data_IF_765180610014
#
_entry.id   IF_765180610014
#
_cell.length_a   1.000
_cell.length_b   1.000
_cell.length_c   1.000
_cell.angle_alpha   90.00
_cell.angle_beta   90.00
_cell.angle_gamma   90.00
#
_symmetry.space_group_name_H-M   'P 1'
#
loop_
_entity.id
_entity.type
_entity.pdbx_description
1 polymer ?
#
# COMPACT_ATOMS: atom_id res chain seq x y z
N UNK A 1 -31.28 6.26 11.19
CA UNK A 1 -29.90 6.30 10.53
C UNK A 1 -29.36 7.60 11.46
N UNK A 2 -28.51 7.51 11.99
CA UNK A 2 -27.62 8.71 12.57
C UNK A 2 -26.79 8.94 11.06
N UNK A 3 -27.18 10.04 10.27
CA UNK A 3 -26.01 10.77 9.68
C UNK A 3 -24.96 11.45 10.38
N UNK A 4 -24.13 10.19 10.49
CA UNK A 4 -22.65 10.81 11.38
C UNK A 4 -22.00 11.62 10.28
N UNK A 5 -21.84 12.75 10.56
CA UNK A 5 -20.66 13.68 9.46
C UNK A 5 -19.16 12.85 9.88
N UNK A 6 -18.55 12.63 9.07
CA UNK A 6 -17.30 11.45 8.82
C UNK A 6 -16.16 12.19 7.93
N UNK A 7 -15.11 12.59 8.59
CA UNK A 7 -14.15 13.63 8.00
C UNK A 7 -12.62 12.50 8.44
N UNK A 8 -12.21 12.47 7.18
CA UNK A 8 -11.21 11.37 7.01
C UNK A 8 -9.95 12.40 6.49
N UNK A 9 -8.82 12.25 7.11
CA UNK A 9 -7.45 12.46 6.60
C UNK A 9 -6.64 11.61 6.00
N UNK A 10 -6.28 11.72 4.91
CA UNK A 10 -5.48 10.73 4.55
C UNK A 10 -4.12 11.41 4.29
N UNK A 11 -3.32 10.90 5.09
CA UNK A 11 -1.33 11.29 5.01
C UNK A 11 -0.82 10.30 4.20
N UNK A 12 -0.04 10.88 3.03
CA UNK A 12 0.74 9.97 2.27
C UNK A 12 1.98 10.54 2.07
N UNK A 13 3.08 9.28 2.33
CA UNK A 13 4.09 9.30 2.36
C UNK A 13 4.49 9.58 0.94
N UNK A 14 4.78 10.49 0.54
CA UNK A 14 5.12 10.76 -0.92
C UNK A 14 7.31 10.53 -1.29
N UNK A 15 7.80 10.35 -0.14
CA UNK A 15 9.40 9.58 -0.87
C UNK A 15 9.58 8.36 -2.07
N UNK A 16 10.74 8.39 -2.11
CA UNK A 16 11.11 7.34 -3.10
C UNK A 16 10.62 5.99 -2.97
N UNK A 17 10.37 5.71 -1.35
CA UNK A 17 9.94 3.65 -1.26
C UNK A 17 8.35 3.81 -1.50
N UNK A 18 8.01 5.11 -1.34
CA UNK A 18 6.26 5.00 -1.18
C UNK A 18 5.80 5.71 -2.13
N UNK A 19 6.44 6.25 -3.23
CA UNK A 19 6.20 6.82 -4.93
C UNK A 19 5.07 5.79 -5.29
N UNK A 20 5.56 4.46 -5.55
CA UNK A 20 4.51 3.45 -6.41
C UNK A 20 3.18 3.52 -5.51
N UNK A 21 3.01 3.26 -4.11
CA UNK A 21 2.25 3.26 -3.30
C UNK A 21 1.09 4.31 -4.13
N UNK A 22 1.53 6.13 -4.13
CA UNK A 22 0.45 6.98 -4.90
C UNK A 22 0.61 7.06 -6.00
N UNK A 23 1.41 6.11 -6.88
CA UNK A 23 1.04 6.19 -8.12
C UNK A 23 -0.04 4.89 -8.73
N UNK A 24 0.19 3.60 -7.25
CA UNK A 24 -1.15 3.14 -7.54
C UNK A 24 -3.09 4.31 -6.94
N UNK A 25 -2.81 5.15 -6.09
CA UNK A 25 -3.86 5.56 -5.52
C UNK A 25 -4.22 6.75 -6.88
N UNK A 26 -3.57 7.37 -7.86
CA UNK A 26 -3.80 8.31 -8.44
C UNK A 26 -4.66 6.91 -9.71
N UNK A 27 -4.31 6.18 -10.04
CA UNK A 27 -5.00 5.36 -10.91
C UNK A 27 -6.55 5.27 -10.70
N UNK A 28 -7.26 5.43 -9.31
CA UNK A 28 -8.25 4.54 -9.12
C UNK A 28 -8.90 5.94 -7.72
N UNK A 29 -8.15 6.71 -7.78
CA UNK A 29 -8.67 8.09 -6.82
C UNK A 29 -10.22 8.56 -7.23
N UNK A 30 -10.19 8.77 -8.55
CA UNK A 30 -11.82 9.59 -9.39
C UNK A 30 -12.57 8.78 -9.12
N UNK A 31 -12.69 7.21 -9.48
CA UNK A 31 -13.65 6.53 -8.95
C UNK A 31 -14.22 6.24 -7.55
N UNK A 32 -12.99 5.30 -6.25
CA UNK A 32 -13.24 5.70 -4.96
C UNK A 32 -13.82 6.91 -4.57
N UNK A 33 -13.15 8.04 -4.99
CA UNK A 33 -13.69 9.10 -4.18
C UNK A 33 -15.58 9.90 -4.53
N UNK A 34 -15.51 9.12 -5.65
CA UNK A 34 -17.05 9.40 -6.05
C UNK A 34 -17.72 8.39 -5.48
N UNK A 35 -17.44 7.58 -5.91
CA UNK A 35 -18.32 6.16 -4.99
C UNK A 35 -18.43 6.47 -3.43
N UNK A 36 -17.63 6.93 -2.65
CA UNK A 36 -17.56 7.20 -1.35
C UNK A 36 -18.53 8.67 -1.25
N UNK A 37 -18.43 9.49 -1.91
CA UNK A 37 -19.30 10.80 -1.74
C UNK A 37 -20.79 10.41 -2.20
N UNK A 38 -20.89 9.59 -2.97
CA UNK A 38 -22.59 8.57 -3.28
C UNK A 38 -23.17 8.03 -2.05
N UNK A 39 -21.91 7.36 -1.66
CA UNK A 39 -22.34 6.25 -1.01
C UNK A 39 -22.56 6.52 0.82
N UNK A 40 -21.23 7.28 1.76
CA UNK A 40 -21.54 7.63 2.32
C UNK A 40 -22.03 9.60 2.58
N UNK A 41 -23.27 9.70 3.48
CA UNK A 41 -23.47 11.13 3.39
C UNK A 41 -22.73 12.14 4.26
N UNK A 42 -22.56 13.38 3.91
CA UNK A 42 -21.53 14.27 4.85
C UNK A 42 -20.12 14.00 4.72
N UNK A 43 -19.52 13.37 4.09
CA UNK A 43 -17.98 12.14 4.71
C UNK A 43 -17.14 13.46 3.74
N UNK A 44 -16.21 14.46 4.59
CA UNK A 44 -14.85 14.89 4.24
C UNK A 44 -13.63 14.26 3.95
N UNK A 45 -13.24 14.79 2.90
CA UNK A 45 -11.89 14.00 2.77
C UNK A 45 -10.44 14.98 2.58
N UNK A 46 -9.79 15.01 3.63
CA UNK A 46 -8.72 15.83 3.43
C UNK A 46 -7.43 15.33 3.34
N UNK A 47 -6.38 15.63 2.88
CA UNK A 47 -5.32 14.51 1.84
C UNK A 47 -3.35 15.84 2.58
N UNK A 48 -2.62 15.19 3.44
CA UNK A 48 -1.38 15.12 3.81
C UNK A 48 -0.73 14.66 3.14
N UNK A 49 -0.20 15.02 1.99
CA UNK A 49 1.08 14.50 1.48
C UNK A 49 2.46 15.21 2.45
N UNK A 50 3.34 13.95 2.34
CA UNK A 50 4.31 14.09 3.18
C UNK A 50 6.31 13.84 2.51
N UNK A 51 7.02 14.36 2.15
CA UNK A 51 8.18 13.92 2.23
C UNK A 51 9.15 13.84 3.75
N UNK A 52 10.06 14.79 3.64
CA UNK A 52 10.94 14.34 4.43
C UNK A 52 11.39 16.06 4.61
N UNK A 53 12.46 16.69 5.88
CA UNK A 53 12.79 17.83 6.11
C UNK A 53 14.13 18.09 4.74
N UNK A 54 14.67 17.32 4.01
CA UNK A 54 15.79 17.43 3.65
C UNK A 54 15.18 18.04 1.78
N UNK A 55 13.74 18.11 1.57
CA UNK A 55 12.76 17.72 0.70
C UNK A 55 12.23 19.74 0.49
N UNK A 56 12.62 20.19 1.36
CA UNK A 56 11.90 21.21 1.71
C UNK A 56 12.63 22.39 0.77
N UNK A 57 13.34 22.22 -0.04
CA UNK A 57 14.73 23.11 -1.21
C UNK A 57 14.37 22.00 -2.23
N UNK A 58 14.21 21.19 -2.54
CA UNK A 58 13.89 20.43 -3.56
C UNK A 58 12.10 20.49 -4.17
N UNK A 59 11.62 20.03 -3.18
CA UNK A 59 9.77 20.15 -3.97
C UNK A 59 9.32 20.67 -2.31
N UNK A 60 8.94 19.67 -1.76
CA UNK A 60 8.39 20.42 -0.19
C UNK A 60 8.58 19.53 0.92
N UNK A 61 8.21 19.61 2.33
CA UNK A 61 8.32 18.65 3.43
C UNK A 61 6.76 18.44 3.98
N UNK A 62 6.00 19.34 3.39
CA UNK A 62 4.31 19.00 3.66
C UNK A 62 3.42 19.62 2.49
N UNK A 63 2.54 19.34 2.08
CA UNK A 63 1.41 19.59 1.34
C UNK A 63 -0.05 19.37 2.04
N UNK A 64 -0.56 20.56 2.31
CA UNK A 64 -2.06 19.99 2.61
C UNK A 64 -3.24 20.24 2.08
N UNK A 65 -4.01 19.17 1.83
CA UNK A 65 -5.63 19.80 1.27
C UNK A 65 -6.43 19.76 2.34
N UNK A 66 -7.55 20.58 2.75
CA UNK A 66 -8.28 20.60 4.34
C UNK A 66 -9.50 19.74 3.77
N UNK A 67 -10.19 19.59 4.58
CA UNK A 67 -11.37 18.62 4.79
C UNK A 67 -12.29 19.37 3.29
N UNK A 68 -13.13 18.49 2.43
CA UNK A 68 -13.88 18.49 1.26
C UNK A 68 -14.40 18.11 1.15
N UNK A 69 -15.98 18.03 0.30
CA UNK A 69 -16.77 17.06 -0.07
C UNK A 69 -16.42 16.89 -1.85
N UNK A 70 -15.55 17.99 -2.16
CA UNK A 70 -15.52 18.53 -3.75
C UNK A 70 -14.68 17.24 -4.30
N UNK A 71 -15.41 16.24 -4.57
CA UNK A 71 -14.37 15.44 -5.36
C UNK A 71 -13.35 15.98 -6.49
N UNK A 72 -13.42 17.47 -7.30
CA UNK A 72 -12.72 17.32 -8.19
C UNK A 72 -11.67 17.73 -7.76
N UNK A 73 -11.68 18.64 -6.87
CA UNK A 73 -10.67 19.51 -5.75
C UNK A 73 -9.42 18.18 -5.35
N UNK A 74 -10.40 17.42 -4.23
CA UNK A 74 -9.50 16.19 -4.04
C UNK A 74 -9.01 15.77 -5.21
N UNK A 75 -9.48 15.00 -6.25
CA UNK A 75 -8.85 14.39 -7.52
C UNK A 75 -7.57 15.14 -7.85
N UNK A 76 -7.97 16.35 -8.07
CA UNK A 76 -6.85 17.94 -8.45
C UNK A 76 -5.60 17.73 -7.70
N UNK A 77 -5.78 17.44 -6.40
CA UNK A 77 -4.63 17.75 -5.18
C UNK A 77 -3.85 16.40 -5.55
N UNK A 78 -4.41 15.03 -5.49
CA UNK A 78 -4.35 13.84 -5.57
C UNK A 78 -3.27 13.31 -7.05
N UNK A 79 -3.66 13.62 -7.98
CA UNK A 79 -3.06 14.06 -9.50
C UNK A 79 -2.12 14.84 -9.68
N UNK A 80 -1.70 15.98 -8.51
CA UNK A 80 -0.67 17.08 -9.14
C UNK A 80 0.16 17.02 -7.96
N UNK A 81 0.25 16.63 -6.59
CA UNK A 81 0.96 16.57 -5.68
C UNK A 81 2.25 15.51 -6.18
N UNK A 82 3.31 16.67 -5.90
CA UNK A 82 4.68 15.91 -6.84
C UNK A 82 5.44 14.73 -5.42
N UNK A 83 6.15 14.25 -6.62
CA UNK A 83 6.92 13.11 -5.41
C UNK A 83 8.15 13.76 -4.71
N UNK A 84 8.41 12.96 -3.70
CA UNK A 84 9.50 13.83 -2.69
C UNK A 84 10.72 12.78 -2.83
N UNK A 85 12.26 13.14 -2.37
CA UNK A 85 13.07 12.59 -2.63
C UNK A 85 13.17 11.19 -1.53
N UNK A 86 13.34 11.89 0.22
CA UNK A 86 13.60 11.71 1.22
C UNK A 86 15.29 11.80 1.31
N UNK A 87 15.73 12.09 2.30
CA UNK A 87 17.06 11.62 2.75
C UNK A 87 17.62 10.75 3.32
N UNK A 88 16.99 10.45 4.50
CA UNK A 88 17.53 9.36 5.67
C UNK A 88 16.14 8.38 5.96
N UNK A 89 16.59 7.36 6.70
CA UNK A 89 15.63 6.39 6.73
C UNK A 89 14.44 6.84 7.49
N UNK A 90 14.12 7.79 8.48
CA UNK A 90 13.23 7.79 9.37
C UNK A 90 12.44 9.55 8.53
N UNK A 91 10.58 9.23 8.37
CA UNK A 91 10.51 10.42 7.77
C UNK A 91 9.73 11.52 8.77
N UNK A 92 8.97 12.53 7.88
CA UNK A 92 8.75 13.16 9.32
C UNK A 92 6.81 13.47 9.51
N UNK A 93 7.00 12.13 9.79
CA UNK A 93 5.73 11.68 10.58
C UNK A 93 4.98 12.50 11.65
N UNK A 94 6.17 12.62 12.46
CA UNK A 94 5.48 13.56 13.76
C UNK A 94 5.37 15.06 13.48
N UNK A 95 5.50 15.62 11.95
CA UNK A 95 5.10 17.10 11.56
C UNK A 95 4.01 16.38 11.27
N UNK A 96 3.44 15.24 10.70
CA UNK A 96 1.99 15.14 9.97
C UNK A 96 1.43 15.29 10.83
N UNK A 97 1.48 14.25 12.24
CA UNK A 97 0.68 14.37 13.68
C UNK A 97 0.88 15.95 14.02
N UNK A 98 1.48 16.67 13.78
CA UNK A 98 1.59 18.11 14.69
C UNK A 98 0.52 18.88 13.49
N UNK A 99 0.72 19.09 12.35
CA UNK A 99 -0.30 19.73 11.32
C UNK A 99 -1.39 19.67 11.07
N UNK A 100 -1.76 17.98 10.82
CA UNK A 100 -3.67 17.70 11.14
C UNK A 100 -4.07 17.96 12.16
N UNK A 101 -3.35 18.71 13.22
CA UNK A 101 -3.92 19.35 14.45
C UNK A 101 -4.74 20.69 14.02
N UNK A 102 -4.38 21.27 13.14
CA UNK A 102 -4.93 22.58 12.78
C UNK A 102 -5.99 22.47 11.45
N UNK A 103 -5.96 21.26 11.15
CA UNK A 103 -7.34 20.95 10.06
C UNK A 103 -8.82 21.55 10.43
N UNK A 104 -9.64 21.90 9.31
CA UNK A 104 -10.68 22.48 9.51
C UNK A 104 -11.88 21.32 10.20
N UNK A 105 -11.68 20.27 11.05
CA UNK A 105 -12.23 19.16 11.83
C UNK A 105 -13.13 19.92 12.26
N UNK A 106 -14.38 18.98 12.52
CA UNK A 106 -15.79 19.94 12.92
C UNK A 106 -16.26 18.61 14.10
N UNK A 107 -16.78 19.84 15.28
CA UNK A 107 -16.70 19.00 16.61
C UNK A 107 -17.52 17.95 16.72
N UNK A 108 -18.86 17.83 15.49
CA UNK A 108 -19.62 16.68 15.53
C UNK A 108 -19.29 15.87 14.38
N UNK A 109 -17.82 15.89 14.20
CA UNK A 109 -17.91 14.55 13.26
C UNK A 109 -17.18 13.52 13.63
N UNK A 110 -17.05 11.93 13.62
CA UNK A 110 -16.23 11.20 13.54
C UNK A 110 -14.79 11.66 12.59
N UNK A 111 -13.79 11.69 13.11
CA UNK A 111 -12.75 12.04 13.08
C UNK A 111 -11.55 11.40 12.74
N UNK A 112 -10.97 11.01 11.51
CA UNK A 112 -10.12 10.11 11.43
C UNK A 112 -8.87 10.50 11.00
N UNK A 113 -7.28 10.16 11.10
CA UNK A 113 -6.29 10.26 10.06
C UNK A 113 -5.43 8.94 10.23
N UNK A 114 -5.57 9.05 8.75
CA UNK A 114 -4.70 7.58 8.53
C UNK A 114 -3.38 7.96 7.65
N UNK A 115 -2.25 7.59 8.76
CA UNK A 115 -1.14 7.60 8.41
C UNK A 115 -0.67 7.07 7.70
N UNK A 116 0.03 7.21 6.43
CA UNK A 116 0.46 5.80 5.11
C UNK A 116 2.09 6.18 5.08
N UNK A 117 2.62 5.35 5.51
CA UNK A 117 4.46 5.26 5.23
C UNK A 117 5.26 3.82 5.30
N UNK A 118 6.06 3.76 5.17
CA UNK A 118 6.84 2.70 5.53
C UNK A 118 8.24 2.57 6.43
N UNK A 119 8.13 4.08 7.15
CA UNK A 119 9.57 4.17 8.62
C UNK A 119 9.13 4.88 9.78
N UNK A 120 9.96 4.92 9.98
CA UNK A 120 9.46 5.82 11.71
C UNK A 120 9.48 6.81 11.22
N UNK A 121 9.02 7.79 12.38
CA UNK A 121 9.42 9.48 12.45
C UNK A 121 10.62 10.00 13.31
N UNK A 122 11.27 11.12 12.81
CA UNK A 122 12.14 11.68 13.37
C UNK A 122 12.26 12.00 14.92
N UNK A 123 13.28 11.10 15.60
CA UNK A 123 13.03 11.95 17.23
C UNK A 123 13.51 13.37 17.32
N UNK A 124 13.15 13.85 18.59
CA UNK A 124 13.08 14.89 18.67
C UNK A 124 14.30 16.03 18.42
N UNK A 125 15.30 15.25 18.47
CA UNK A 125 16.96 15.43 18.68
C UNK A 125 17.58 16.03 16.87
N UNK A 126 16.59 15.22 16.44
CA UNK A 126 16.92 15.14 14.18
C UNK A 126 15.76 15.80 14.06
N UNK A 127 15.11 16.39 14.17
CA UNK A 127 13.59 17.28 13.61
C UNK A 127 13.71 18.96 14.07
N UNK A 128 13.85 19.82 12.98
CA UNK A 128 13.59 20.97 12.98
C UNK A 128 12.84 21.94 14.17
N UNK A 129 11.88 20.97 14.39
CA UNK A 129 10.79 21.33 15.28
C UNK A 129 10.86 21.02 16.40
N UNK A 130 11.40 20.23 16.78
CA UNK A 130 11.69 19.47 18.26
C UNK A 130 10.50 18.70 18.74
N UNK A 131 9.75 18.26 17.78
CA UNK A 131 8.17 17.52 17.36
C UNK A 131 8.88 16.25 18.33
N UNK A 132 8.00 15.86 19.35
CA UNK A 132 7.74 14.54 19.83
C UNK A 132 6.49 13.85 19.57
N UNK A 133 6.47 12.60 18.27
CA UNK A 133 5.50 11.88 18.09
C UNK A 133 4.40 11.60 18.92
N UNK A 134 4.69 10.68 20.00
CA UNK A 134 4.03 10.38 21.03
C UNK A 134 3.12 11.81 21.96
N UNK A 135 3.73 12.65 21.68
CA UNK A 135 3.63 13.90 22.19
C UNK A 135 2.46 14.66 21.43
N UNK A 136 2.50 14.05 20.40
CA UNK A 136 1.65 14.70 19.24
C UNK A 136 0.45 13.70 18.96
N UNK A 137 0.52 12.52 18.95
CA UNK A 137 -0.86 11.71 18.94
C UNK A 137 -2.09 11.97 20.04
N UNK A 138 -1.52 12.01 21.42
CA UNK A 138 -2.06 12.64 22.55
C UNK A 138 -3.08 13.46 22.60
N UNK A 139 -1.96 14.84 21.70
CA UNK A 139 -3.01 15.81 21.42
C UNK A 139 -4.20 15.78 20.00
N UNK A 140 -3.80 14.37 19.36
CA UNK A 140 -4.71 14.14 18.13
C UNK A 140 -5.81 13.56 19.17
N UNK A 141 -5.68 12.47 20.01
CA UNK A 141 -6.55 11.81 20.70
C UNK A 141 -7.57 12.69 21.66
N UNK A 142 -6.48 13.97 22.53
CA UNK A 142 -7.65 14.70 23.14
C UNK A 142 -8.80 15.73 22.06
N UNK A 143 -8.21 15.56 20.85
CA UNK A 143 -9.26 16.51 19.89
C UNK A 143 -9.93 15.22 19.25
N UNK A 144 -10.39 14.19 19.67
CA UNK A 144 -10.85 12.81 19.27
C UNK A 144 -10.82 12.23 17.85
N UNK A 145 -9.54 12.74 17.37
CA UNK A 145 -8.94 11.80 16.06
C UNK A 145 -8.29 10.57 16.41
N UNK A 146 -8.96 9.90 15.67
CA UNK A 146 -8.53 8.19 16.08
C UNK A 146 -7.44 8.94 14.70
N UNK A 147 -6.21 7.37 15.50
CA UNK A 147 -5.20 7.92 13.96
C UNK A 147 -4.64 5.95 13.39
N UNK A 148 -5.20 5.92 12.16
CA UNK A 148 -5.02 4.39 11.77
C UNK A 148 -3.66 4.35 11.33
N UNK A 149 -2.84 3.81 11.25
CA UNK A 149 -1.58 3.25 11.22
C UNK A 149 -1.46 2.42 10.15
N UNK A 150 -1.02 2.68 8.99
CA UNK A 150 -1.29 2.08 7.23
C UNK A 150 0.43 1.76 7.12
N UNK A 151 0.96 0.63 7.91
CA UNK A 151 2.59 0.20 7.25
C UNK A 151 2.70 -0.25 6.07
N UNK A 152 3.12 0.39 4.97
CA UNK A 152 3.27 -0.53 4.08
C UNK A 152 4.71 -1.45 4.08
N UNK A 153 4.56 -1.56 3.09
CA UNK A 153 6.02 -2.62 2.78
C UNK A 153 6.93 -3.57 4.44
N UNK A 154 6.06 -3.93 5.27
CA UNK A 154 6.40 -4.77 6.21
C UNK A 154 7.82 -4.39 6.92
N UNK A 155 7.94 -3.24 7.06
CA UNK A 155 9.56 -3.25 7.22
C UNK A 155 9.20 -3.23 8.89
N UNK A 156 9.71 -4.41 9.60
CA UNK A 156 10.10 -5.15 11.10
C UNK A 156 10.06 -3.82 11.96
N UNK A 157 11.35 -3.18 11.78
CA UNK A 157 11.63 -2.13 12.81
C UNK A 157 10.69 -0.94 12.67
N UNK A 158 9.96 -0.42 11.66
CA UNK A 158 8.88 -0.10 12.21
C UNK A 158 7.53 -0.16 12.59
N UNK A 159 7.28 -1.53 12.37
CA UNK A 159 6.10 -2.09 13.24
C UNK A 159 5.83 -1.80 14.83
N UNK A 160 6.64 -1.58 15.24
CA UNK A 160 6.62 -0.58 16.93
C UNK A 160 6.43 0.78 17.00
N UNK A 161 6.62 1.21 16.44
CA UNK A 161 6.09 2.59 16.05
C UNK A 161 4.40 2.64 15.31
N UNK A 162 3.76 2.04 14.24
CA UNK A 162 2.88 1.41 13.67
C UNK A 162 1.41 1.17 15.05
N UNK A 163 2.55 -0.12 15.57
CA UNK A 163 1.11 -0.22 16.74
C UNK A 163 1.26 0.79 18.00
N UNK A 164 2.16 1.43 18.50
CA UNK A 164 1.93 2.25 19.38
C UNK A 164 1.45 3.22 19.23
N UNK A 165 1.40 3.79 17.86
CA UNK A 165 0.04 5.00 16.92
C UNK A 165 -1.16 5.04 17.25
N UNK A 166 -1.42 3.63 16.75
CA UNK A 166 -2.93 3.13 16.59
C UNK A 166 -3.63 3.10 18.13
N UNK A 167 -2.66 2.30 18.60
CA UNK A 167 -2.96 1.78 20.51
C UNK A 167 -2.69 3.66 20.92
N UNK A 168 -2.46 4.25 20.87
CA UNK A 168 -2.08 5.68 21.35
C UNK A 168 -3.37 6.64 21.26
N UNK A 169 -4.28 6.31 20.17
CA UNK A 169 -5.53 6.91 19.79
C UNK A 169 -6.90 6.18 19.72
N UNK A 170 -6.75 5.11 20.21
CA UNK A 170 -7.82 3.99 19.72
C UNK A 170 -8.18 4.05 18.36
N UNK A 171 -6.93 3.58 17.13
CA UNK A 171 -7.40 3.52 16.07
C UNK A 171 -6.62 1.82 15.54
N UNK A 172 -6.24 1.80 14.83
CA UNK A 172 -6.16 0.22 13.84
C UNK A 172 -4.52 0.03 13.33
N UNK A 173 -3.48 -0.82 13.58
CA UNK A 173 -2.63 -0.83 13.01
C UNK A 173 -2.94 -2.12 11.41
N UNK A 174 -2.63 -1.82 10.60
CA UNK A 174 -2.70 -2.03 9.04
C UNK A 174 -1.32 -2.07 8.41
N UNK A 175 -1.41 -3.76 7.83
CA UNK A 175 -0.27 -4.14 6.92
C UNK A 175 -0.90 -3.56 5.51
N UNK A 176 0.10 -3.03 4.33
CA UNK A 176 -0.08 -2.44 3.10
C UNK A 176 0.95 -3.43 2.52
N UNK A 177 0.67 -4.69 2.20
CA UNK A 177 1.40 -5.48 1.63
C UNK A 177 1.95 -5.44 0.31
N UNK A 178 0.65 -4.88 -1.02
CA UNK A 178 0.64 -4.53 -2.26
C UNK A 178 0.27 -3.47 -1.69
N UNK A 179 0.49 -2.51 -2.84
CA UNK A 179 0.61 -1.01 -2.72
C UNK A 179 -1.13 -1.14 -3.85
N UNK A 180 -1.09 -1.74 -4.20
CA UNK A 180 -2.67 -2.42 -5.24
C UNK A 180 -3.41 -2.01 -4.36
N UNK A 181 -3.83 -2.25 -2.78
CA UNK A 181 -4.64 -2.58 -2.02
C UNK A 181 -5.04 -1.43 -1.45
N UNK A 182 -3.64 -0.34 -1.97
CA UNK A 182 -4.32 1.20 -1.19
C UNK A 182 -5.89 1.87 -1.16
N UNK A 183 -6.43 1.07 -2.90
CA UNK A 183 -7.50 1.91 -3.13
C UNK A 183 -8.96 0.90 -2.25
N UNK A 184 -8.84 -0.09 -2.18
CA UNK A 184 -9.63 -0.93 -1.27
C UNK A 184 -9.49 -0.89 0.50
N UNK A 185 -8.23 -0.51 0.86
CA UNK A 185 -7.81 0.30 2.25
C UNK A 185 -8.88 1.69 2.09
N UNK A 186 -8.58 2.16 1.78
CA UNK A 186 -9.40 3.72 1.30
C UNK A 186 -11.09 3.65 1.64
N UNK A 187 -11.62 2.71 0.60
CA UNK A 187 -12.75 2.74 0.66
C UNK A 187 -13.42 1.93 2.08
N UNK A 188 -12.74 0.83 2.92
CA UNK A 188 -12.92 0.06 3.27
C UNK A 188 -12.72 1.28 5.03
N UNK A 189 -11.15 2.55 5.21
CA UNK A 189 -11.44 3.19 6.17
C UNK A 189 -12.51 4.23 6.62
N UNK A 190 -13.47 4.28 4.82
CA UNK A 190 -14.08 5.16 4.94
C UNK A 190 -15.72 4.62 5.64
N UNK A 191 -15.64 3.34 4.83
CA UNK A 191 -17.03 2.42 5.39
C UNK A 191 -17.13 2.37 6.82
N UNK A 192 -15.83 1.62 7.70
CA UNK A 192 -15.22 1.65 9.05
C UNK A 192 -16.00 2.88 9.96
N UNK A 193 -15.60 3.85 8.99
CA UNK A 193 -15.90 5.39 10.35
C UNK A 193 -17.48 5.31 9.97
N UNK A 194 -17.68 4.93 8.78
CA UNK A 194 -19.39 5.05 8.30
C UNK A 194 -20.59 3.69 9.77
N UNK A 195 -19.99 2.51 9.36
CA UNK A 195 -20.54 1.23 10.41
C UNK A 195 -19.91 0.31 10.02
N UNK A 196 -19.63 -0.96 11.21
CA UNK A 196 -19.42 -2.04 10.81
C UNK A 196 -20.39 -2.69 9.99
N UNK A 197 -21.19 -2.34 9.69
CA UNK A 197 -22.16 -3.17 8.85
C UNK A 197 -21.90 -2.93 7.07
N UNK A 198 -21.66 -1.56 6.87
CA UNK A 198 -21.14 -1.27 5.40
C UNK A 198 -19.33 -1.65 5.19
N UNK A 199 -18.83 -2.04 6.39
CA UNK A 199 -17.36 -2.32 6.00
C UNK A 199 -17.49 -4.03 5.63
N UNK A 200 -18.18 -4.78 6.48
CA UNK A 200 -18.80 -5.48 5.95
C UNK A 200 -19.65 -6.36 4.99
N UNK A 201 -20.90 -5.64 4.17
CA UNK A 201 -21.28 -5.27 2.92
C UNK A 201 -19.57 -5.32 1.79
N UNK A 202 -18.85 -4.00 2.42
CA UNK A 202 -17.81 -4.20 1.47
C UNK A 202 -17.06 -5.52 1.55
N UNK A 203 -16.81 -6.35 2.18
CA UNK A 203 -15.65 -7.32 2.93
C UNK A 203 -16.48 -8.40 1.50
N UNK A 204 -18.17 -8.44 1.55
CA UNK A 204 -18.83 -9.15 0.83
C UNK A 204 -18.29 -9.05 -0.31
N UNK A 205 -18.76 -7.65 -0.98
CA UNK A 205 -18.53 -7.33 -2.10
C UNK A 205 -17.27 -8.23 -3.21
N UNK A 206 -16.02 -7.59 -2.02
CA UNK A 206 -14.88 -8.42 -2.78
C UNK A 206 -14.67 -9.72 -2.99
N UNK A 207 -15.55 -10.18 -1.97
CA UNK A 207 -15.29 -11.63 -2.29
C UNK A 207 -16.20 -11.99 -3.20
N UNK A 208 -17.25 -11.51 -3.83
CA UNK A 208 -18.02 -12.22 -4.40
C UNK A 208 -17.25 -11.96 -5.46
N UNK A 209 -16.41 -10.29 -6.27
CA UNK A 209 -15.68 -10.11 -7.11
C UNK A 209 -14.53 -11.01 -7.80
N UNK A 210 -14.62 -12.14 -6.62
CA UNK A 210 -12.99 -12.89 -6.31
C UNK A 210 -12.11 -12.69 -6.15
N UNK A 211 -12.19 -11.41 -5.49
CA UNK A 211 -10.87 -10.35 -5.41
C UNK A 211 -9.74 -10.67 -3.71
N UNK A 212 -10.59 -10.91 -3.08
CA UNK A 212 -10.17 -11.87 -1.81
C UNK A 212 -9.01 -12.30 -1.94
N UNK A 213 -8.38 -12.11 -0.85
CA UNK A 213 -6.56 -12.42 -0.54
C UNK A 213 -6.50 -12.45 0.79
N UNK A 214 -5.40 -13.15 1.10
CA UNK A 214 -4.68 -13.52 2.51
C UNK A 214 -4.42 -11.28 2.86
N UNK A 215 -3.57 -10.77 1.82
CA UNK A 215 -3.71 -9.35 2.43
C UNK A 215 -4.87 -8.61 2.60
N UNK A 216 -6.02 -8.73 1.46
CA UNK A 216 -6.82 -7.71 1.67
C UNK A 216 -7.64 -8.37 3.20
N UNK A 217 -7.60 -9.91 3.46
CA UNK A 217 -8.51 -10.51 4.26
C UNK A 217 -7.93 -10.40 6.12
N UNK A 218 -6.44 -10.00 6.14
CA UNK A 218 -6.12 -9.26 7.37
C UNK A 218 -5.91 -7.70 7.22
N UNK A 219 -6.03 -7.11 6.18
CA UNK A 219 -7.10 -5.55 6.03
C UNK A 219 -8.46 -5.65 6.93
N UNK A 220 -9.48 -6.03 6.75
CA UNK A 220 -10.76 -6.38 7.18
C UNK A 220 -10.85 -6.78 8.24
N UNK A 221 -9.71 -7.72 8.86
CA UNK A 221 -9.78 -8.48 9.95
C UNK A 221 -9.34 -7.80 11.31
N UNK A 222 -8.42 -7.16 10.87
CA UNK A 222 -7.92 -5.43 11.49
C UNK A 222 -8.68 -4.66 12.02
N UNK A 223 -9.35 -4.05 10.73
CA UNK A 223 -10.45 -3.05 11.17
C UNK A 223 -11.70 -3.82 11.81
N UNK A 224 -12.16 -4.78 11.43
CA UNK A 224 -13.41 -5.24 12.27
C UNK A 224 -13.01 -6.12 13.67
N UNK A 225 -11.65 -5.63 13.96
CA UNK A 225 -11.36 -6.17 15.76
C UNK A 225 -11.30 -7.99 15.81
N UNK A 226 -11.17 -8.38 14.64
CA UNK A 226 -11.90 -9.89 14.34
C UNK A 226 -10.12 -10.59 14.73
N UNK A 227 -10.32 -11.80 15.85
CA UNK A 227 -9.25 -12.36 15.33
C UNK A 227 -9.34 -13.67 14.24
N UNK A 228 -8.12 -13.85 13.49
CA UNK A 228 -7.60 -13.78 12.24
C UNK A 228 -8.65 -14.86 11.48
N UNK A 229 -9.75 -14.76 11.29
CA UNK A 229 -10.72 -15.74 10.38
C UNK A 229 -10.78 -15.92 9.52
N UNK A 230 -10.12 -17.61 9.43
CA UNK A 230 -9.19 -18.33 8.46
C UNK A 230 -10.47 -18.27 7.17
N UNK A 231 -10.39 -17.74 6.32
CA UNK A 231 -10.78 -18.17 4.63
C UNK A 231 -9.36 -18.49 4.16
N UNK A 232 -8.48 -18.28 4.61
CA UNK A 232 -6.82 -19.57 4.47
C UNK A 232 -6.64 -19.84 5.71
N UNK A 233 -5.72 -21.59 5.34
CA UNK A 233 -5.16 -21.85 6.30
C UNK A 233 -3.59 -21.34 6.47
N UNK A 234 -2.85 -21.37 7.20
CA UNK A 234 -1.76 -20.70 7.64
C UNK A 234 -0.74 -20.59 5.94
N UNK A 235 0.03 -19.41 5.97
CA UNK A 235 1.12 -20.05 4.76
C UNK A 235 2.12 -20.43 4.52
N UNK A 236 2.32 -21.39 3.57
CA UNK A 236 3.21 -22.49 3.87
C UNK A 236 4.88 -21.61 4.33
N UNK A 237 5.59 -22.11 5.15
CA UNK A 237 6.80 -21.68 5.69
C UNK A 237 7.89 -21.23 4.58
N UNK A 238 7.88 -21.70 3.77
CA UNK A 238 8.89 -21.49 2.20
C UNK A 238 7.72 -20.28 1.80
N UNK A 239 7.21 -19.68 2.21
CA UNK A 239 6.27 -18.41 1.41
C UNK A 239 7.02 -17.18 1.06
N UNK A 240 7.37 -16.33 0.21
CA UNK A 240 8.27 -15.07 0.48
C UNK A 240 7.34 -14.40 1.66
N UNK A 241 8.13 -13.07 2.91
CA UNK A 241 7.82 -12.29 3.45
C UNK A 241 6.61 -11.73 2.76
N UNK A 242 5.67 -11.25 3.33
CA UNK A 242 4.69 -10.42 2.55
C UNK A 242 5.39 -8.64 2.64
N UNK A 243 4.98 -8.46 1.36
CA UNK A 243 5.43 -6.64 1.13
C UNK A 243 7.14 -7.02 0.11
N UNK A 244 7.83 -7.78 0.00
CA UNK A 244 8.88 -8.23 -0.34
C UNK A 244 8.90 -7.56 -2.26
N UNK A 245 7.65 -8.07 -2.88
CA UNK A 245 7.25 -7.97 -4.11
C UNK A 245 6.01 -7.09 -4.07
N UNK A 246 6.31 -5.84 -4.61
CA UNK A 246 5.21 -5.62 -5.42
C UNK A 246 4.66 -6.14 -6.75
N UNK A 247 3.23 -6.41 -6.68
CA UNK A 247 2.72 -6.72 -8.14
C UNK A 247 1.60 -5.40 -8.61
N UNK A 248 2.24 -5.31 -10.11
CA UNK A 248 1.69 -4.06 -10.76
C UNK A 248 0.92 -4.79 -12.10
N UNK A 249 -0.42 -4.16 -12.32
CA UNK A 249 -0.86 -4.77 -13.27
C UNK A 249 -0.66 -4.25 -15.07
N UNK A 250 -0.39 -4.52 -15.62
CA UNK A 250 0.12 -4.02 -16.81
C UNK A 250 -0.89 -4.14 -18.19
N UNK A 251 -1.32 -2.52 -18.45
CA UNK A 251 -2.25 -1.97 -19.37
C UNK A 251 -2.46 -2.14 -20.84
N UNK A 252 -1.12 -1.92 -21.08
CA UNK A 252 -0.74 -2.06 -22.59
C UNK A 252 1.04 -2.84 -22.32
N UNK A 253 1.04 -3.18 -23.99
CA UNK A 253 2.82 -3.14 -24.27
C UNK A 253 3.75 -2.90 -24.11
N UNK A 254 4.85 -2.81 -23.14
CA UNK A 254 6.03 -1.51 -22.60
C UNK A 254 6.78 -2.10 -22.74
N UNK A 255 7.95 -1.86 -23.03
CA UNK A 255 9.53 -1.95 -22.11
C UNK A 255 9.43 -1.94 -20.64
N UNK A 256 10.29 -3.22 -20.21
CA UNK A 256 10.39 -3.13 -18.39
C UNK A 256 10.70 -2.05 -17.60
N UNK A 257 11.84 -1.25 -18.50
CA UNK A 257 12.21 -0.16 -17.62
C UNK A 257 11.62 1.31 -18.10
N UNK A 258 10.75 1.15 -19.24
CA UNK A 258 9.69 2.20 -19.06
C UNK A 258 8.45 2.22 -18.25
N UNK A 259 7.89 0.79 -18.03
CA UNK A 259 6.86 0.22 -17.38
C UNK A 259 7.21 0.83 -15.71
N UNK A 260 8.68 0.25 -15.32
CA UNK A 260 9.15 0.59 -14.18
C UNK A 260 9.06 2.23 -13.75
N UNK A 261 9.37 3.09 -14.75
CA UNK A 261 9.83 4.38 -14.70
C UNK A 261 8.48 5.18 -14.41
N UNK A 262 7.37 4.78 -14.90
CA UNK A 262 6.23 5.09 -14.94
C UNK A 262 5.16 4.92 -13.67
N UNK A 263 5.63 3.77 -13.41
CA UNK A 263 4.95 3.07 -11.94
C UNK A 263 5.57 4.04 -10.70
N UNK A 264 6.63 4.75 -11.15
CA UNK A 264 7.56 5.37 -9.62
C UNK A 264 8.68 4.89 -9.06
N UNK A 265 9.24 3.39 -9.71
CA UNK A 265 10.08 2.72 -9.48
C UNK A 265 11.05 2.96 -9.75
N UNK A 266 12.24 2.95 -8.77
CA UNK A 266 13.35 3.02 -9.91
C UNK A 266 13.95 1.26 -10.71
N UNK A 267 14.17 1.68 -11.80
CA UNK A 267 14.78 0.89 -12.33
C UNK A 267 16.33 0.16 -11.94
N UNK A 268 15.91 -1.12 -11.82
CA UNK A 268 17.39 -2.07 -11.39
C UNK A 268 17.85 -3.32 -11.96
N UNK A 269 18.53 -3.55 -13.02
CA UNK A 269 18.71 -4.84 -13.57
C UNK A 269 18.07 -5.97 -12.16
N UNK A 270 17.58 -6.67 -12.80
CA UNK A 270 17.66 -8.35 -11.64
C UNK A 270 16.27 -8.31 -10.57
N UNK A 271 15.48 -7.04 -10.87
CA UNK A 271 14.67 -6.91 -9.60
C UNK A 271 13.14 -6.73 -9.94
N UNK A 272 13.39 -7.41 -11.19
CA UNK A 272 11.80 -7.67 -12.22
C UNK A 272 11.36 -8.61 -13.07
N UNK A 273 10.36 -9.02 -12.76
CA UNK A 273 9.77 -10.20 -12.85
C UNK A 273 8.31 -10.16 -13.96
N UNK A 274 8.29 -10.73 -14.99
CA UNK A 274 7.29 -10.77 -16.17
C UNK A 274 6.38 -11.73 -16.26
N UNK A 275 5.45 -12.19 -16.11
CA UNK A 275 4.27 -12.93 -15.89
C UNK A 275 4.84 -14.40 -17.26
N UNK A 276 4.96 -15.17 -16.90
CA UNK A 276 5.42 -16.17 -17.84
C UNK A 276 3.91 -16.99 -18.62
N UNK A 277 3.57 -16.40 -19.90
CA UNK A 277 2.26 -16.26 -20.55
C UNK A 277 2.62 -17.46 -21.67
N UNK A 278 3.93 -18.21 -22.18
CA UNK A 278 3.98 -18.26 -23.18
C UNK A 278 5.20 -19.30 -23.17
N UNK A 279 5.03 -20.94 -23.52
CA UNK A 279 6.22 -21.57 -23.79
C UNK A 279 7.50 -20.52 -24.13
N UNK A 280 8.52 -21.34 -23.22
CA UNK A 280 10.04 -20.18 -22.84
C UNK A 280 10.82 -21.40 -22.55
N UNK A 281 12.23 -21.29 -22.64
CA UNK A 281 12.83 -22.03 -22.32
C UNK A 281 13.85 -20.98 -21.25
N UNK A 282 13.50 -21.14 -20.21
CA UNK A 282 13.90 -20.57 -18.67
C UNK A 282 15.14 -21.11 -18.76
N UNK A 283 16.27 -20.18 -17.91
CA UNK A 283 17.81 -20.85 -17.94
C UNK A 283 17.91 -20.53 -15.98
N UNK A 284 18.83 -21.84 -16.26
CA UNK A 284 18.97 -22.04 -14.68
C UNK A 284 19.25 -20.72 -13.76
N UNK A 285 19.86 -20.11 -13.57
CA UNK A 285 20.63 -19.27 -13.19
C UNK A 285 19.57 -18.16 -12.78
N UNK A 286 18.04 -17.74 -13.60
CA UNK A 286 16.63 -17.31 -13.53
C UNK A 286 16.49 -17.57 -12.20
N UNK A 287 15.96 -16.49 -11.60
CA UNK A 287 15.22 -16.62 -10.24
C UNK A 287 13.43 -16.58 -10.91
N UNK A 288 12.49 -17.62 -10.07
CA UNK A 288 11.11 -18.02 -10.46
C UNK A 288 10.79 -17.71 -9.33
N UNK A 289 9.61 -16.61 -9.84
CA UNK A 289 8.61 -16.77 -8.84
C UNK A 289 7.07 -17.30 -8.87
N UNK A 290 6.59 -17.66 -7.59
CA UNK A 290 5.41 -18.52 -7.47
C UNK A 290 4.12 -17.85 -7.21
N UNK A 291 3.01 -17.34 -7.63
CA UNK A 291 2.50 -16.88 -6.36
C UNK A 291 0.98 -17.56 -6.59
N UNK A 292 0.22 -18.47 -5.52
CA UNK A 292 -1.30 -19.01 -5.89
C UNK A 292 -1.65 -17.78 -5.98
N UNK A 293 -2.88 -18.55 -6.77
CA UNK A 293 -3.57 -17.44 -7.40
C UNK A 293 -5.01 -17.04 -6.29
N UNK A 294 -5.44 -18.25 -5.04
CA UNK A 294 -6.38 -18.06 -4.35
C UNK A 294 -6.07 -17.23 -2.94
N UNK A 295 -4.41 -17.05 -2.57
CA UNK A 295 -4.29 -16.81 -1.29
C UNK A 295 -3.14 -15.68 -1.46
N UNK A 296 -2.76 -15.45 -2.82
CA UNK A 296 -1.51 -14.43 -3.33
C UNK A 296 -0.64 -14.69 -2.73
N UNK A 297 -0.04 -15.98 -1.92
CA UNK A 297 1.01 -16.51 -1.50
C UNK A 297 2.46 -16.21 -2.49
N UNK A 298 3.22 -15.79 -1.92
CA UNK A 298 4.36 -15.65 -3.13
C UNK A 298 5.65 -16.75 -2.60
N UNK A 299 6.17 -17.26 -3.66
CA UNK A 299 7.25 -18.66 -3.16
C UNK A 299 8.60 -18.60 -4.32
N UNK A 300 9.67 -18.93 -3.77
CA UNK A 300 10.92 -18.37 -4.70
C UNK A 300 11.56 -19.50 -4.22
N UNK A 301 13.06 -19.10 -5.08
CA UNK A 301 13.93 -20.18 -5.07
C UNK A 301 13.62 -21.35 -5.50
N UNK A 302 14.60 -22.42 -4.33
CA UNK A 302 14.32 -23.40 -4.36
C UNK A 302 12.70 -24.23 -4.50
N UNK A 303 11.73 -23.49 -3.27
CA UNK A 303 10.81 -24.05 -2.93
C UNK A 303 9.83 -23.70 -4.47
N UNK A 304 10.23 -22.55 -4.96
CA UNK A 304 8.72 -22.80 -6.37
C UNK A 304 9.83 -23.34 -7.39
N UNK A 305 10.86 -23.91 -7.35
CA UNK A 305 11.64 -25.33 -8.29
C UNK A 305 11.01 -26.21 -8.00
N UNK A 306 10.87 -26.49 -6.55
CA UNK A 306 10.37 -27.45 -5.98
C UNK A 306 8.77 -28.19 -6.37
N UNK A 307 7.94 -26.90 -5.91
CA UNK A 307 6.43 -26.79 -6.84
C UNK A 307 6.40 -27.43 -8.14
N UNK A 308 7.13 -27.01 -9.32
CA UNK A 308 7.22 -26.76 -10.82
C UNK A 308 7.76 -28.31 -11.38
N UNK A 309 8.63 -29.17 -10.16
CA UNK A 309 9.27 -30.50 -10.54
C UNK A 309 10.43 -30.12 -11.11
N UNK A 310 11.16 -28.82 -11.16
CA UNK A 310 12.03 -28.30 -12.02
C UNK A 310 13.43 -28.44 -11.22
N UNK A 311 14.53 -29.26 -11.69
CA UNK A 311 15.99 -29.41 -10.67
C UNK A 311 16.74 -27.35 -10.33
N UNK A 312 17.22 -27.53 -9.29
CA UNK A 312 18.11 -26.32 -9.13
C UNK A 312 19.11 -26.22 -10.09
N UNK A 313 18.67 -25.16 -10.70
CA UNK A 313 20.15 -24.22 -11.89
C UNK A 313 19.66 -25.32 -12.78
N UNK A 314 19.17 -25.59 -13.11
CA UNK A 314 18.52 -26.39 -14.97
C UNK A 314 17.67 -25.22 -15.67
N UNK A 315 18.54 -25.36 -16.86
CA UNK A 315 17.68 -25.01 -17.57
C UNK A 315 16.46 -25.91 -18.27
N UNK A 316 15.23 -25.09 -18.12
CA UNK A 316 14.21 -25.52 -18.19
C UNK A 316 13.30 -25.26 -19.46
N UNK A 317 12.39 -26.34 -20.15
CA UNK A 317 11.14 -25.57 -21.01
C UNK A 317 10.01 -25.64 -20.82
N UNK A 318 9.35 -24.84 -20.24
CA UNK A 318 7.92 -24.88 -19.58
C UNK A 318 7.05 -24.63 -20.22
N UNK A 319 5.61 -25.05 -19.98
CA UNK A 319 4.46 -24.53 -20.81
C UNK A 319 3.53 -24.38 -19.77
N UNK A 320 2.62 -23.04 -20.02
CA UNK A 320 1.55 -22.41 -18.95
C UNK A 320 0.40 -23.44 -18.47
N UNK A 321 0.57 -24.22 -19.35
CA UNK A 321 -0.64 -25.28 -19.20
C UNK A 321 -1.08 -25.85 -17.91
N UNK A 322 0.33 -26.43 -17.29
CA UNK A 322 0.51 -27.47 -16.45
C UNK A 322 0.03 -26.30 -14.53
N UNK A 323 -0.04 -25.08 -14.80
CA UNK A 323 0.02 -23.99 -13.63
C UNK A 323 -1.40 -23.37 -13.37
N UNK A 324 -2.39 -24.53 -13.65
CA UNK A 324 -3.73 -23.63 -13.33
C UNK A 324 -3.43 -23.10 -11.78
N UNK A 325 -3.14 -23.63 -10.73
CA UNK A 325 -3.00 -23.22 -9.59
C UNK A 325 -1.89 -21.39 -8.84
N UNK A 326 -1.07 -21.08 -10.08
CA UNK A 326 -0.09 -21.05 -9.74
C UNK A 326 -0.19 -19.78 -10.79
N UNK A 327 0.12 -18.25 -10.48
CA UNK A 327 0.85 -17.66 -11.61
C UNK A 327 2.36 -17.81 -11.61
N UNK A 328 3.11 -17.57 -12.51
CA UNK A 328 4.54 -17.79 -12.73
C UNK A 328 5.07 -16.79 -12.98
N UNK A 329 6.04 -16.08 -12.41
CA UNK A 329 7.00 -14.77 -13.10
C UNK A 329 7.93 -15.15 -13.07
N UNK A 330 9.13 -14.57 -14.09
CA UNK A 330 10.65 -15.35 -14.38
C UNK A 330 11.16 -14.00 -14.29
N UNK A 331 12.29 -13.84 -13.48
CA UNK A 331 13.36 -12.62 -13.55
C UNK A 331 14.11 -12.79 -15.26
N UNK A 332 13.82 -11.13 -15.32
CA UNK A 332 14.47 -10.32 -16.40
C UNK A 332 15.55 -9.56 -16.02
N UNK A 333 16.77 -9.16 -16.65
CA UNK A 333 18.21 -8.68 -16.36
C UNK A 333 18.17 -7.95 -18.16
N UNK A 334 16.80 -7.79 -18.92
CA UNK A 334 16.77 -6.79 -19.83
C UNK A 334 15.84 -5.44 -19.49
N UNK A 335 15.87 -5.02 -19.47
CA UNK A 335 15.26 -3.21 -19.60
C UNK A 335 14.78 -3.35 -20.64
N UNK A 336 14.69 -3.56 -21.93
CA UNK A 336 13.82 -3.93 -23.12
C UNK A 336 13.06 -4.96 -23.32
N UNK A 337 13.07 -5.79 -22.63
CA UNK A 337 12.03 -6.78 -22.32
C UNK A 337 11.03 -6.19 -22.54
N UNK A 338 9.63 -6.50 -23.64
CA UNK A 338 8.24 -6.48 -23.71
C UNK A 338 7.78 -6.82 -22.60
N UNK A 339 7.04 -6.00 -21.44
CA UNK A 339 5.88 -6.61 -20.65
C UNK A 339 4.23 -6.87 -21.80
N UNK A 340 4.21 -7.72 -21.62
CA UNK A 340 2.41 -7.76 -22.27
C UNK A 340 1.31 -7.17 -21.53
N UNK A 341 0.29 -6.17 -22.33
CA UNK A 341 -0.70 -6.14 -21.86
C UNK A 341 -1.85 -6.98 -21.03
N UNK A 342 -2.39 -6.80 -20.07
CA UNK A 342 -2.81 -7.52 -19.34
C UNK A 342 -2.89 -9.22 -18.78
N UNK A 343 -1.52 -8.80 -18.50
CA UNK A 343 -0.58 -9.36 -17.49
C UNK A 343 0.15 -8.82 -15.81
N UNK A 344 0.90 -9.74 -15.30
CA UNK A 344 1.09 -8.62 -14.40
C UNK A 344 2.90 -8.94 -14.35
N UNK A 345 2.93 -7.86 -13.26
CA UNK A 345 5.04 -7.68 -13.45
C UNK A 345 5.34 -7.70 -11.71
N UNK A 346 6.16 -8.10 -11.44
CA UNK A 346 6.89 -7.95 -9.75
C UNK A 346 7.36 -7.29 -10.28
N UNK A 347 7.84 -6.63 -8.97
CA UNK A 347 8.83 -6.11 -8.85
C UNK A 347 9.69 -6.16 -7.37
N UNK A 348 10.92 -6.49 -7.47
CA UNK A 348 11.38 -6.45 -5.85
C UNK A 348 11.57 -5.19 -5.36
N UNK A 349 11.43 -4.73 -4.17
CA UNK A 349 11.48 -3.66 -3.60
C UNK A 349 12.83 -3.57 -2.89
N UNK A 350 13.06 -1.84 -3.01
CA UNK A 350 14.43 -1.97 -2.60
C UNK A 350 14.59 -2.24 -1.04
N UNK A 351 15.59 -2.03 -0.74
CA UNK A 351 16.35 -2.28 0.93
C UNK A 351 16.05 -3.86 1.28
N UNK A 352 15.11 -4.65 0.58
CA UNK A 352 14.63 -5.92 1.20
C UNK A 352 15.42 -7.04 1.73
N UNK A 353 17.00 -7.19 1.13
CA UNK A 353 18.37 -7.85 0.63
C UNK A 353 18.85 -7.56 2.03
#
# INVERSE_FOLDING_TARGET
MTNSNIEVVFSFDTTGSMYPCLTQVRRKIKESVTRLMNEIALIKIGIIAHGDYCDEKSTYVTKIFDLSSDVDAICNFVQNVEATGGGDAPECYELVLHEAQSLSWSDSASKSLVLIGDDIPHPPAHNPKKLNWRKEIKKLAEQEIMVYGVQALNRSHATPFYQELAQASGGFHINLDQFSYITDLFLAVCYQQSSNDQLQAYEQEIIKQGRMNRGLNQIFNAMMGREETSYYQDADLRSVPPGRFQILDIDENIPIKSFVLENGLTFKVGRGFYEFTKKETIQGHKEIILMERKTGDLFEGEAARDILGIPVGETVRLKPSNLEKYTVFVQSTSANRKLIGGTRFLYEVEDWS
#
